data_IF_349896130386
#
_entry.id   IF_349896130386
#
_cell.length_a   1.000
_cell.length_b   1.000
_cell.length_c   1.000
_cell.angle_alpha   90.00
_cell.angle_beta   90.00
_cell.angle_gamma   90.00
#
_symmetry.space_group_name_H-M   'P 1'
#
loop_
_entity.id
_entity.type
_entity.pdbx_description
1 polymer ?
#
# COMPACT_ATOMS: atom_id res chain seq x y z
N UNK A 1 -21.53 1.94 -5.40
CA UNK A 1 -20.50 1.61 -5.07
C UNK A 1 -20.02 0.28 -5.95
N UNK A 2 -18.56 0.39 -6.80
CA UNK A 2 -17.74 -0.11 -7.29
C UNK A 2 -16.48 -0.73 -6.83
N UNK A 3 -15.75 -1.58 -6.83
CA UNK A 3 -14.48 -2.28 -6.60
C UNK A 3 -13.83 -2.71 -7.61
N UNK A 4 -12.50 -2.46 -7.94
CA UNK A 4 -11.49 -2.95 -8.48
C UNK A 4 -10.74 -3.48 -8.20
N UNK A 5 -10.63 -4.84 -7.96
CA UNK A 5 -9.12 -4.97 -7.22
C UNK A 5 -7.91 -5.08 -8.54
N UNK A 6 -7.10 -4.74 -7.69
CA UNK A 6 -5.69 -4.47 -8.41
C UNK A 6 -4.95 -5.87 -8.59
N UNK A 7 -4.35 -6.16 -6.94
CA UNK A 7 -3.60 -7.19 -7.10
C UNK A 7 -3.65 -6.79 -4.81
N UNK A 8 -3.69 -8.35 -4.64
CA UNK A 8 -3.96 -8.70 -2.87
C UNK A 8 -4.86 -7.68 -2.59
N UNK A 9 -4.29 -7.18 -1.16
CA UNK A 9 -5.04 -6.05 -1.00
C UNK A 9 -5.84 -4.98 -1.69
N UNK A 10 -4.93 -4.60 -2.78
CA UNK A 10 -4.89 -3.28 -3.42
C UNK A 10 -6.18 -3.52 -4.12
N UNK A 11 -7.16 -2.41 -3.55
CA UNK A 11 -8.02 -2.72 -4.39
C UNK A 11 -8.85 -0.23 -5.17
N UNK A 12 -9.31 -0.55 -5.79
CA UNK A 12 -9.86 0.82 -6.37
C UNK A 12 -11.46 0.87 -5.99
N UNK A 13 -11.53 1.95 -5.19
CA UNK A 13 -13.27 1.60 -4.49
C UNK A 13 -13.79 3.29 -5.30
N UNK A 14 -15.04 2.97 -5.69
CA UNK A 14 -15.39 4.22 -6.37
C UNK A 14 -16.82 4.07 -5.62
N UNK A 15 -16.86 5.24 -4.53
CA UNK A 15 -17.95 5.45 -4.08
C UNK A 15 -18.30 6.80 -3.54
N UNK A 16 -19.58 7.49 -3.78
CA UNK A 16 -19.88 8.67 -3.43
C UNK A 16 -19.01 9.94 -4.91
N UNK A 17 -18.97 9.40 -5.70
CA UNK A 17 -18.75 10.49 -6.50
C UNK A 17 -16.77 10.70 -6.38
N UNK A 18 -16.52 10.19 -5.53
CA UNK A 18 -14.65 9.85 -5.04
C UNK A 18 -14.06 8.58 -5.36
N UNK A 19 -12.94 8.39 -6.10
CA UNK A 19 -12.14 7.47 -5.83
C UNK A 19 -11.15 7.16 -5.14
N UNK A 20 -11.12 6.08 -4.55
CA UNK A 20 -10.19 5.39 -2.98
C UNK A 20 -9.34 4.22 -3.66
N UNK A 21 -8.00 4.58 -3.41
CA UNK A 21 -6.62 3.56 -3.40
C UNK A 21 -6.88 2.86 -2.40
N UNK A 22 -6.98 1.61 -1.91
CA UNK A 22 -6.95 0.94 -0.69
C UNK A 22 -5.82 0.27 -0.63
N UNK A 23 -4.98 0.19 -0.06
CA UNK A 23 -3.42 -0.46 0.47
C UNK A 23 -2.81 -0.60 -0.42
N UNK A 24 -1.98 0.70 -1.52
CA UNK A 24 -1.47 0.63 -2.69
C UNK A 24 -0.38 -0.06 -2.42
N UNK A 25 -0.31 -1.43 -2.94
CA UNK A 25 0.98 -2.10 -2.90
C UNK A 25 1.47 -2.02 -4.65
N UNK A 26 2.17 -1.04 -5.01
CA UNK A 26 2.41 -1.27 -6.38
C UNK A 26 3.77 -1.34 -6.99
N UNK A 27 4.36 -2.22 -6.15
CA UNK A 27 5.58 -2.89 -6.50
C UNK A 27 5.61 -3.44 -7.87
N UNK A 28 6.90 -3.49 -8.69
CA UNK A 28 7.02 -4.63 -9.86
C UNK A 28 7.13 -6.15 -9.45
N UNK A 29 6.37 -7.27 -10.41
CA UNK A 29 6.40 -8.20 -10.41
C UNK A 29 7.99 -8.92 -9.73
N UNK A 30 7.95 -9.78 -8.27
CA UNK A 30 9.04 -9.87 -7.93
C UNK A 30 9.69 -8.74 -7.07
N UNK A 31 9.45 -7.75 -7.21
CA UNK A 31 10.35 -6.59 -6.58
C UNK A 31 10.33 -6.53 -4.55
N UNK A 32 9.60 -7.31 -4.50
CA UNK A 32 10.00 -7.46 -3.10
C UNK A 32 10.56 -8.62 -2.39
N UNK A 33 11.02 -9.17 -3.17
CA UNK A 33 11.86 -10.20 -3.14
C UNK A 33 11.07 -11.53 -2.20
N UNK A 34 11.87 -12.48 -1.81
CA UNK A 34 11.64 -14.23 -0.72
C UNK A 34 11.23 -13.63 0.79
N UNK A 35 10.31 -14.05 0.91
CA UNK A 35 9.97 -14.03 2.49
C UNK A 35 11.49 -14.69 3.46
N UNK A 36 11.79 -15.53 2.50
CA UNK A 36 12.86 -16.37 4.42
C UNK A 36 13.78 -15.15 3.85
N UNK A 37 14.22 -14.61 3.10
CA UNK A 37 15.50 -13.59 2.95
C UNK A 37 14.93 -12.40 4.03
N UNK A 38 14.01 -11.67 4.18
CA UNK A 38 13.16 -10.72 4.28
C UNK A 38 14.27 -10.40 5.87
N UNK A 39 14.25 -9.30 5.96
CA UNK A 39 15.15 -8.98 7.74
C UNK A 39 13.89 -8.84 8.50
N UNK A 40 13.97 -9.81 9.55
CA UNK A 40 13.35 -9.79 10.77
C UNK A 40 11.96 -10.64 10.80
N UNK A 41 12.00 -11.57 9.27
CA UNK A 41 11.24 -12.32 9.31
C UNK A 41 10.20 -12.42 9.39
N UNK A 42 9.49 -11.44 8.47
CA UNK A 42 8.17 -10.96 9.65
C UNK A 42 6.74 -11.50 8.88
N UNK A 43 7.34 -12.60 7.92
CA UNK A 43 6.08 -13.72 7.34
C UNK A 43 6.57 -15.09 7.84
N UNK A 44 5.60 -15.86 8.26
CA UNK A 44 5.84 -17.07 8.41
C UNK A 44 5.28 -17.88 7.27
N UNK A 45 6.46 -18.32 6.57
CA UNK A 45 6.03 -19.10 5.25
C UNK A 45 6.43 -20.53 5.64
N UNK A 46 5.12 -21.22 5.98
CA UNK A 46 5.33 -22.61 6.82
C UNK A 46 6.02 -23.66 5.19
N UNK A 47 6.32 -23.30 4.09
CA UNK A 47 6.33 -24.31 3.34
C UNK A 47 7.55 -23.19 2.30
N UNK A 48 8.65 -24.34 2.76
CA UNK A 48 10.44 -23.56 2.84
C UNK A 48 10.33 -23.88 1.52
N UNK A 49 9.81 -24.02 0.34
CA UNK A 49 10.15 -24.17 -1.02
C UNK A 49 9.21 -22.73 -1.81
N UNK A 50 7.78 -22.54 -0.85
CA UNK A 50 7.14 -21.27 -1.40
C UNK A 50 7.84 -19.64 -1.12
N UNK A 51 8.61 -20.15 0.30
CA UNK A 51 9.14 -19.06 0.83
C UNK A 51 10.51 -18.63 -0.01
N UNK A 52 10.98 -19.16 -0.82
CA UNK A 52 12.25 -18.78 -1.79
C UNK A 52 11.56 -18.32 -2.59
N UNK A 53 9.70 -18.24 -3.36
CA UNK A 53 9.66 -17.66 -4.61
C UNK A 53 9.31 -16.26 -4.33
N UNK A 54 10.15 -15.09 -5.17
CA UNK A 54 9.75 -14.08 -4.93
C UNK A 54 8.51 -13.47 -5.38
N UNK A 55 7.95 -12.20 -4.33
CA UNK A 55 6.78 -11.69 -4.45
C UNK A 55 6.75 -10.36 -4.54
N UNK A 56 6.08 -9.87 -5.32
CA UNK A 56 5.16 -10.78 -6.24
C UNK A 56 4.63 -11.23 -7.14
N UNK A 57 4.03 -12.89 -6.96
CA UNK A 57 3.98 -13.65 -8.46
C UNK A 57 3.64 -13.15 -9.44
N UNK A 58 2.79 -12.20 -9.91
CA UNK A 58 2.29 -11.55 -10.69
C UNK A 58 2.34 -9.81 -10.89
N UNK A 59 2.65 -9.57 -12.63
CA UNK A 59 3.00 -8.29 -12.59
C UNK A 59 1.53 -7.49 -12.24
N UNK A 60 1.49 -6.03 -12.18
CA UNK A 60 0.14 -5.05 -12.25
C UNK A 60 -0.28 -5.11 -13.42
N UNK A 61 -1.80 -5.24 -13.18
CA UNK A 61 -2.78 -5.60 -14.37
C UNK A 61 -2.46 -4.50 -15.34
N UNK A 62 -2.50 -2.89 -15.06
CA UNK A 62 -1.91 -1.92 -15.47
C UNK A 62 -0.81 -1.04 -15.57
N UNK A 63 -0.72 -0.61 -15.57
CA UNK A 63 0.67 0.93 -15.30
C UNK A 63 0.11 1.19 -14.04
N UNK A 64 1.17 1.82 -13.16
CA UNK A 64 1.19 2.90 -12.19
C UNK A 64 0.41 4.07 -12.40
N UNK A 65 1.01 4.49 -13.84
CA UNK A 65 -0.15 5.62 -14.01
C UNK A 65 -1.32 5.71 -14.22
N UNK A 66 -1.93 4.60 -14.55
CA UNK A 66 -3.20 3.97 -15.12
C UNK A 66 -3.99 3.67 -13.80
N UNK A 67 -3.15 2.88 -12.76
CA UNK A 67 -3.92 2.94 -11.38
C UNK A 67 -4.01 4.43 -10.54
N UNK A 68 -3.33 4.67 -10.92
CA UNK A 68 -3.28 5.81 -9.97
C UNK A 68 -4.37 7.18 -10.81
N UNK A 69 -4.69 7.22 -11.60
CA UNK A 69 -5.31 8.39 -12.81
C UNK A 69 -6.58 8.17 -11.50
N UNK A 70 -7.26 9.18 -11.71
CA UNK A 70 -8.69 9.60 -10.83
C UNK A 70 -8.58 9.38 -9.48
N UNK A 71 -7.48 9.03 -9.01
CA UNK A 71 -7.88 8.36 -7.41
C UNK A 71 -7.58 10.41 -6.47
N UNK A 72 -8.58 10.27 -5.85
CA UNK A 72 -8.94 11.28 -5.09
C UNK A 72 -7.89 11.16 -3.52
N UNK A 73 -7.82 10.10 -3.26
CA UNK A 73 -7.52 9.41 -1.85
C UNK A 73 -7.07 8.60 -1.78
N UNK A 74 -6.27 8.14 -0.70
CA UNK A 74 -5.80 6.78 -0.14
C UNK A 74 -5.52 6.52 1.11
N UNK A 75 -6.55 5.14 1.27
CA UNK A 75 -6.68 4.42 2.22
C UNK A 75 -5.50 2.84 2.80
N UNK A 76 -5.12 2.94 4.12
CA UNK A 76 -4.13 2.41 4.62
C UNK A 76 -3.93 1.19 5.38
N UNK A 77 -4.80 0.09 5.38
CA UNK A 77 -5.56 -0.50 6.43
C UNK A 77 -3.82 -1.08 7.64
N UNK A 78 -2.65 -1.19 7.32
CA UNK A 78 -1.52 -0.70 8.29
C UNK A 78 0.04 -1.23 7.08
N UNK A 79 0.81 -0.55 8.01
CA UNK A 79 2.11 -0.33 7.19
C UNK A 79 2.53 -1.73 7.40
N UNK A 80 2.45 -2.51 6.12
CA UNK A 80 3.47 -3.61 5.42
C UNK A 80 3.95 -3.71 3.93
N UNK A 81 4.63 -4.26 4.42
CA UNK A 81 5.60 -4.41 2.60
C UNK A 81 5.10 -4.94 1.64
N UNK A 82 3.44 -5.51 1.84
CA UNK A 82 2.86 -6.39 0.85
C UNK A 82 1.01 -5.49 0.91
N UNK A 83 1.02 -4.29 1.81
CA UNK A 83 -0.19 -3.10 1.82
C UNK A 83 0.62 -1.75 1.40
N UNK A 84 1.46 -1.37 1.14
CA UNK A 84 2.18 -0.11 0.86
C UNK A 84 3.65 -0.26 0.12
N UNK A 85 4.28 0.31 -0.73
CA UNK A 85 5.46 0.42 -1.52
C UNK A 85 6.34 0.87 -0.04
N UNK A 86 7.50 -0.14 -0.06
CA UNK A 86 8.77 0.95 1.04
C UNK A 86 9.69 0.69 0.09
N UNK A 87 10.45 1.80 0.34
CA UNK A 87 12.19 2.09 -0.21
C UNK A 87 12.47 0.96 0.66
N UNK A 88 13.16 -0.31 0.71
CA UNK A 88 14.15 -0.53 1.51
C UNK A 88 15.29 0.12 2.03
N UNK A 89 15.48 1.10 0.66
CA UNK A 89 17.31 1.69 0.62
C UNK A 89 17.31 2.78 1.32
N UNK A 90 16.04 3.76 1.14
CA UNK A 90 15.55 5.22 1.23
C UNK A 90 15.05 5.43 2.43
N UNK A 91 14.15 4.52 3.33
CA UNK A 91 13.21 4.25 3.94
C UNK A 91 11.60 5.30 3.75
N UNK A 92 12.03 5.62 2.82
CA UNK A 92 10.36 6.72 2.45
C UNK A 92 9.70 5.06 2.23
N UNK A 93 8.25 5.58 2.97
CA UNK A 93 6.58 4.95 2.53
C UNK A 93 5.84 5.39 0.93
N UNK A 94 5.29 4.85 0.42
CA UNK A 94 4.75 5.35 -0.62
C UNK A 94 5.51 6.05 -1.87
N UNK A 95 6.47 5.74 -2.08
CA UNK A 95 7.77 6.79 -3.33
C UNK A 95 6.32 6.89 -4.49
N UNK A 96 5.43 5.97 -4.93
CA UNK A 96 4.73 6.14 -6.08
C UNK A 96 3.76 6.81 -5.84
N UNK A 97 3.70 7.12 -4.92
CA UNK A 97 2.16 7.67 -4.35
C UNK A 97 2.06 9.27 -4.52
N UNK A 98 1.15 10.13 -5.01
CA UNK A 98 1.17 11.20 -4.77
C UNK A 98 0.83 12.21 -3.29
N UNK A 99 1.83 12.40 -3.00
CA UNK A 99 1.96 12.61 -1.87
C UNK A 99 1.45 14.23 -0.74
N UNK A 100 0.55 14.66 -2.02
CA UNK A 100 -0.14 15.94 -2.20
C UNK A 100 -1.77 15.21 -1.88
N UNK A 101 -1.94 14.14 -1.99
CA UNK A 101 -3.31 13.61 -1.75
C UNK A 101 -3.18 13.26 -0.57
N UNK A 102 -5.05 13.29 -0.10
CA UNK A 102 -5.13 12.76 1.21
C UNK A 102 -5.11 11.50 1.45
N UNK A 103 -4.40 11.02 2.33
CA UNK A 103 -3.83 9.50 2.79
C UNK A 103 -4.54 9.22 4.35
N UNK A 104 -5.22 8.29 4.63
CA UNK A 104 -5.97 7.67 5.72
C UNK A 104 -5.46 6.75 6.31
N UNK A 105 -5.08 6.84 7.46
CA UNK A 105 -4.33 5.38 8.16
C UNK A 105 -5.43 5.44 9.58
N UNK A 106 -4.64 4.30 10.25
CA UNK A 106 -5.81 3.82 11.85
C UNK A 106 -4.73 3.91 13.06
N UNK A 107 -3.68 4.61 12.95
CA UNK A 107 -3.30 5.13 14.18
C UNK A 107 -2.42 6.05 13.94
N UNK A 108 -1.94 6.60 15.09
CA UNK A 108 -0.68 7.94 14.89
C UNK A 108 0.71 7.22 14.76
N UNK A 109 0.97 5.98 15.03
CA UNK A 109 2.09 5.56 14.78
C UNK A 109 2.39 5.50 12.95
N UNK A 110 1.72 4.94 12.21
CA UNK A 110 1.83 4.87 10.84
C UNK A 110 1.80 6.28 10.19
N UNK A 111 0.76 7.23 11.14
CA UNK A 111 0.54 8.59 10.64
C UNK A 111 2.16 9.52 10.63
N UNK A 112 2.82 9.46 11.74
CA UNK A 112 4.15 10.00 11.87
C UNK A 112 5.34 9.19 11.07
N UNK A 113 4.59 8.25 10.41
CA UNK A 113 5.72 7.71 9.72
C UNK A 113 5.36 7.79 8.01
N UNK A 114 4.66 7.98 7.33
CA UNK A 114 4.14 8.66 6.21
C UNK A 114 4.46 10.28 6.47
N UNK A 115 3.88 10.91 7.47
CA UNK A 115 4.66 12.64 7.52
C UNK A 115 6.03 12.53 7.50
N UNK A 116 6.85 11.58 7.71
CA UNK A 116 8.22 10.97 8.02
C UNK A 116 8.37 10.82 6.67
N UNK A 117 7.07 10.25 6.22
CA UNK A 117 7.69 10.22 4.33
C UNK A 117 7.32 11.19 3.24
N UNK A 118 6.65 12.15 4.16
CA UNK A 118 6.67 13.45 2.99
C UNK A 118 5.13 13.30 2.76
N UNK A 119 3.92 13.01 2.62
CA UNK A 119 2.81 12.89 2.97
C UNK A 119 1.95 14.04 3.56
N UNK A 120 1.45 14.76 2.91
CA UNK A 120 1.31 16.30 3.43
C UNK A 120 -0.04 16.34 3.71
N UNK A 121 -0.56 15.28 3.59
CA UNK A 121 -2.33 15.50 4.34
C UNK A 121 -2.34 13.82 4.84
N UNK A 122 -1.75 14.09 5.92
CA UNK A 122 -2.57 12.28 6.48
C UNK A 122 -3.32 12.51 7.53
N UNK A 123 -4.48 11.65 7.41
CA UNK A 123 -5.54 11.20 8.58
C UNK A 123 -5.64 10.37 8.87
N UNK A 124 -6.11 10.58 10.58
CA UNK A 124 -6.60 9.39 11.14
C UNK A 124 -7.92 8.97 11.14
N UNK A 125 -8.26 7.53 10.78
CA UNK A 125 -9.74 7.15 10.40
C UNK A 125 -10.17 6.78 12.10
N UNK A 126 -11.47 7.31 12.51
CA UNK A 126 -11.84 6.94 13.94
C UNK A 126 -13.14 5.98 13.52
N UNK A 127 -13.34 5.57 14.99
CA UNK A 127 -14.07 4.20 14.60
C UNK A 127 -15.67 5.10 14.99
N UNK A 128 -16.00 5.91 15.89
CA UNK A 128 -16.74 6.93 15.43
C UNK A 128 -17.17 7.65 14.05
N UNK A 129 -16.58 7.49 13.56
CA UNK A 129 -16.94 8.11 12.31
C UNK A 129 -16.37 9.67 12.01
N UNK A 130 -16.28 10.20 10.79
CA UNK A 130 -16.06 11.50 10.84
C UNK A 130 -17.00 12.35 10.59
N UNK A 131 -17.41 13.15 11.92
CA UNK A 131 -18.59 13.95 11.94
C UNK A 131 -17.75 14.93 11.00
#
# INVERSE_FOLDING_TARGET
>A
MKIKQIRSATNKIFYGGKTFLLDPWLVEQYGLGCFDSMPGNPYMAVDPVKAKIPMPLFALPETVESILSGVDAYIITHIHPDHIYINMQKGPFGDLLEHDKPIFVQNEDDAQALKASGFQDVRILKNDGVK
#
